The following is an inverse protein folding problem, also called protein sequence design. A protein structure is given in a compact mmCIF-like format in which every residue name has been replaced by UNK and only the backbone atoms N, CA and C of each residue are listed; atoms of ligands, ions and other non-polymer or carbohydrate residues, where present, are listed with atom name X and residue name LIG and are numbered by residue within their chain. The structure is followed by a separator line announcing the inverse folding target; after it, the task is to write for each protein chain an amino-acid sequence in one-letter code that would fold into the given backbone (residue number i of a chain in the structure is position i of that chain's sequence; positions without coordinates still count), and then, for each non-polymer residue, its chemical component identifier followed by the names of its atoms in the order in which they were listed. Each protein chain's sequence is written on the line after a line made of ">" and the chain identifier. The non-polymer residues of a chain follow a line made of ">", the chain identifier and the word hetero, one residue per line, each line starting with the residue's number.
data_IF_444968605259
#
_entry.id   IF_444968605259
#
_cell.length_a   1.000
_cell.length_b   1.000
_cell.length_c   1.000
_cell.angle_alpha   90.00
_cell.angle_beta   90.00
_cell.angle_gamma   90.00
#
_symmetry.space_group_name_H-M   'P 1'
#
loop_
_entity.id
_entity.type
_entity.pdbx_description
1 polymer ?
#
# COMPACT_ATOMS: atom_id res chain seq x y z
N UNK A 1 -11.46 -10.20 34.42
CA UNK A 1 -11.54 -9.15 33.49
C UNK A 1 -10.13 -9.38 32.94
N UNK A 2 -10.43 -9.83 31.42
CA UNK A 2 -8.89 -9.62 30.53
C UNK A 2 -8.66 -8.37 30.41
N UNK A 3 -7.48 -8.29 30.32
CA UNK A 3 -6.80 -6.82 31.12
C UNK A 3 -6.36 -6.48 29.40
N UNK A 4 -6.87 -5.85 28.60
CA UNK A 4 -6.42 -5.37 27.52
C UNK A 4 -5.72 -4.26 27.58
N UNK A 5 -3.96 -4.62 27.15
CA UNK A 5 -2.47 -3.70 27.00
C UNK A 5 -2.59 -3.19 25.98
N UNK A 6 -2.28 -2.30 25.80
CA UNK A 6 -1.73 -1.41 24.49
C UNK A 6 -0.65 -1.80 24.13
N UNK A 7 0.31 -1.34 23.43
CA UNK A 7 1.17 -1.49 23.15
C UNK A 7 1.96 -1.28 21.67
N UNK A 8 2.96 -0.95 20.83
CA UNK A 8 4.05 -0.84 20.04
C UNK A 8 4.88 -2.21 19.73
N UNK A 9 5.01 -3.47 19.60
CA UNK A 9 5.31 -4.36 18.53
C UNK A 9 5.96 -4.33 18.08
N UNK A 10 7.56 -4.50 18.26
CA UNK A 10 8.28 -4.98 17.04
C UNK A 10 8.63 -6.44 16.72
N UNK A 11 8.63 -6.64 15.49
CA UNK A 11 8.92 -8.51 15.49
C UNK A 11 10.49 -8.60 14.58
N UNK A 12 10.77 -9.32 14.91
CA UNK A 12 12.06 -9.19 14.09
C UNK A 12 13.14 -8.21 13.77
N UNK A 13 13.06 -7.45 14.72
CA UNK A 13 13.81 -5.84 14.32
C UNK A 13 13.66 -4.97 13.67
N UNK A 14 12.32 -5.34 12.71
CA UNK A 14 12.13 -4.63 11.41
C UNK A 14 10.93 -4.54 10.89
N UNK A 15 9.92 -5.31 11.38
CA UNK A 15 8.50 -4.79 11.31
C UNK A 15 8.32 -4.41 12.54
N UNK A 16 7.18 -3.13 12.70
CA UNK A 16 6.29 -2.77 13.47
C UNK A 16 5.17 -2.53 13.59
N UNK A 17 4.32 -3.15 14.59
CA UNK A 17 2.25 -3.03 14.65
C UNK A 17 2.18 -1.92 16.10
N UNK A 18 1.22 -1.41 16.03
CA UNK A 18 0.59 -0.49 17.28
C UNK A 18 -1.17 -1.18 17.72
N UNK A 19 -1.40 -1.49 18.71
CA UNK A 19 -2.39 -1.92 18.81
C UNK A 19 -2.95 -2.66 20.17
N UNK A 20 -3.78 -3.07 20.54
CA UNK A 20 -5.11 -3.76 21.45
C UNK A 20 -3.96 -5.16 21.48
N UNK A 21 -3.17 -6.06 22.61
CA UNK A 21 -2.15 -7.22 22.56
C UNK A 21 -3.27 -8.12 23.57
N UNK A 22 -3.51 -9.25 22.43
CA UNK A 22 -3.87 -10.38 23.60
C UNK A 22 -3.34 -11.47 23.69
N UNK A 23 -2.86 -11.79 24.87
CA UNK A 23 -2.17 -12.71 24.98
C UNK A 23 -2.61 -14.46 24.85
N UNK A 24 -3.00 -15.21 23.80
CA UNK A 24 -3.21 -16.58 23.51
C UNK A 24 -1.70 -17.49 23.90
N UNK A 25 -2.26 -18.87 22.74
CA UNK A 25 -1.01 -19.49 22.42
C UNK A 25 -0.12 -18.53 21.93
N UNK A 26 -0.90 -17.72 21.05
CA UNK A 26 0.41 -16.69 19.73
C UNK A 26 -0.17 -15.40 20.54
N UNK A 27 0.52 -14.68 19.93
CA UNK A 27 0.95 -12.67 20.49
C UNK A 27 -0.02 -12.41 18.74
N UNK A 28 -1.16 -12.00 19.21
CA UNK A 28 -2.45 -11.44 18.53
C UNK A 28 -2.11 -9.64 19.21
N UNK A 29 -2.30 -8.94 18.19
CA UNK A 29 -2.41 -7.42 18.08
C UNK A 29 -3.69 -7.44 17.11
N UNK A 30 -4.13 -6.63 17.64
CA UNK A 30 -5.58 -5.68 16.75
C UNK A 30 -5.14 -4.46 16.78
N UNK A 31 -4.67 -4.20 15.79
CA UNK A 31 -4.18 -2.58 14.95
C UNK A 31 -5.85 -2.44 15.34
N UNK A 32 -5.69 -0.59 15.43
CA UNK A 32 -7.09 -0.56 15.19
C UNK A 32 -7.10 0.68 13.95
N UNK A 33 -8.38 0.68 13.53
CA UNK A 33 -8.79 1.73 12.21
C UNK A 33 -7.64 3.14 12.26
N UNK A 34 -7.38 3.32 11.31
CA UNK A 34 -6.95 4.90 11.03
C UNK A 34 -7.65 5.67 9.82
N UNK A 35 -7.16 6.60 9.32
CA UNK A 35 -7.79 7.38 8.19
C UNK A 35 -8.10 6.57 6.96
N UNK A 36 -7.07 5.68 6.90
CA UNK A 36 -7.00 5.06 5.41
C UNK A 36 -6.51 3.32 5.69
N UNK A 37 -6.52 3.15 6.75
CA UNK A 37 -6.56 1.13 6.86
C UNK A 37 -8.27 1.13 7.57
N UNK A 38 -8.67 0.05 7.33
CA UNK A 38 -9.66 -0.41 8.46
C UNK A 38 -8.81 -1.11 9.44
N UNK A 39 -9.62 -1.62 10.79
CA UNK A 39 -9.14 -2.40 11.78
C UNK A 39 -8.30 -3.92 11.04
N UNK A 40 -7.66 -4.19 11.48
CA UNK A 40 -7.10 -5.28 11.18
C UNK A 40 -6.71 -6.17 12.55
N UNK A 41 -6.46 -7.51 12.67
CA UNK A 41 -5.36 -8.65 13.65
C UNK A 41 -3.99 -9.10 12.86
N UNK A 42 -3.73 -8.76 13.83
CA UNK A 42 -2.01 -9.67 13.26
C UNK A 42 -1.55 -10.80 14.33
N UNK A 43 -1.71 -11.61 13.76
CA UNK A 43 -1.22 -13.07 14.49
C UNK A 43 0.49 -13.48 14.30
N UNK A 44 0.95 -13.55 15.28
CA UNK A 44 2.81 -13.87 15.45
C UNK A 44 2.85 -15.51 15.96
N UNK A 45 3.26 -16.28 15.05
CA UNK A 45 3.72 -17.80 15.51
C UNK A 45 4.97 -17.89 16.34
N UNK A 46 4.44 -19.22 16.78
CA UNK A 46 5.68 -19.58 18.49
C UNK A 46 7.06 -19.13 18.44
N UNK A 47 7.53 -19.17 17.14
CA UNK A 47 9.09 -19.24 16.59
C UNK A 47 9.34 -17.46 16.33
N UNK A 48 8.25 -16.55 16.36
CA UNK A 48 8.52 -15.21 16.39
C UNK A 48 9.07 -14.88 17.45
N UNK A 49 10.26 -13.95 17.31
CA UNK A 49 11.05 -12.96 18.06
C UNK A 49 10.16 -11.41 17.80
N UNK A 50 9.81 -10.77 19.39
CA UNK A 50 9.23 -9.69 19.11
C UNK A 50 9.74 -9.05 20.66
N UNK A 51 9.56 -7.66 20.84
CA UNK A 51 10.08 -6.57 21.71
C UNK A 51 8.15 -6.05 21.61
N UNK A 52 8.04 -5.92 23.34
CA UNK A 52 6.86 -5.15 23.51
C UNK A 52 7.09 -3.25 23.96
N UNK A 53 6.88 -2.59 23.72
CA UNK A 53 6.52 -1.56 24.19
C UNK A 53 5.23 -1.11 25.24
N UNK A 54 4.90 -1.41 25.96
CA UNK A 54 3.31 -0.89 26.95
C UNK A 54 3.47 0.49 26.40
N UNK A 55 2.11 1.08 26.21
CA UNK A 55 1.73 2.39 25.64
C UNK A 55 0.22 2.72 25.77
N UNK A 56 -0.47 4.43 26.51
CA UNK A 56 -1.27 4.50 26.53
C UNK A 56 -2.13 4.12 25.21
N UNK A 57 -3.40 3.85 25.05
CA UNK A 57 -4.13 4.04 23.53
C UNK A 57 -4.44 4.83 22.59
N UNK A 58 -3.95 6.49 23.20
CA UNK A 58 -3.96 7.20 21.89
C UNK A 58 -2.49 7.23 21.30
N UNK A 59 -1.45 6.98 22.34
CA UNK A 59 0.20 6.63 22.09
C UNK A 59 0.03 5.50 20.72
N UNK A 60 -0.75 4.03 21.13
CA UNK A 60 -0.51 3.25 20.16
C UNK A 60 -1.42 3.48 18.91
N UNK A 61 -3.00 4.31 18.88
CA UNK A 61 -3.31 4.68 18.09
C UNK A 61 -3.45 5.12 17.10
N UNK A 62 -2.05 6.44 17.56
CA UNK A 62 -1.07 7.43 16.61
C UNK A 62 0.06 6.80 15.99
N UNK A 63 0.59 5.65 16.73
CA UNK A 63 1.97 4.50 16.13
C UNK A 63 1.01 4.12 14.92
N UNK A 64 -0.05 3.58 15.12
CA UNK A 64 -0.64 2.78 14.12
C UNK A 64 -0.71 3.78 12.76
N UNK A 65 -1.20 5.04 12.72
CA UNK A 65 -1.76 5.88 11.86
C UNK A 65 -0.17 6.27 11.13
N UNK A 66 0.34 6.53 11.78
CA UNK A 66 2.17 6.79 10.71
C UNK A 66 2.63 5.21 10.65
N UNK A 67 2.36 3.96 11.04
CA UNK A 67 2.92 2.94 10.54
C UNK A 67 2.60 2.39 9.54
N UNK A 68 1.09 2.61 9.03
CA UNK A 68 0.17 2.21 8.20
C UNK A 68 0.53 2.83 6.89
N UNK A 69 0.48 4.43 7.19
CA UNK A 69 0.82 5.12 6.10
C UNK A 69 2.33 4.78 5.75
N UNK A 70 3.63 4.30 6.03
CA UNK A 70 4.78 4.33 5.65
C UNK A 70 4.87 2.63 4.87
N UNK A 71 3.92 1.87 5.25
CA UNK A 71 3.68 0.39 4.40
C UNK A 71 2.89 0.70 3.31
N UNK A 72 1.93 2.10 3.32
CA UNK A 72 0.81 1.97 2.05
C UNK A 72 2.54 2.87 1.00
N UNK A 73 3.53 3.17 2.02
CA UNK A 73 4.38 3.79 0.64
C UNK A 73 5.15 3.27 0.35
N UNK A 74 5.69 2.05 0.81
CA UNK A 74 6.59 1.22 0.36
C UNK A 74 5.96 -0.24 -0.87
N UNK A 75 4.49 -0.48 -0.37
CA UNK A 75 3.87 -1.08 -0.97
C UNK A 75 3.94 -0.19 -2.35
N UNK A 76 3.55 0.87 -2.34
CA UNK A 76 3.29 1.80 -3.73
C UNK A 76 4.69 2.03 -4.90
N UNK A 77 6.42 2.37 -3.93
CA UNK A 77 7.67 2.13 -4.24
C UNK A 77 7.60 0.91 -4.94
N UNK A 78 7.30 -0.08 -4.32
CA UNK A 78 7.64 -1.17 -4.90
C UNK A 78 7.01 -1.76 -6.56
N UNK A 79 5.59 -1.52 -6.07
CA UNK A 79 4.63 -1.34 -7.35
C UNK A 79 4.47 -0.65 -8.44
N UNK A 80 5.33 0.28 -8.36
CA UNK A 80 5.28 1.85 -9.46
C UNK A 80 7.26 1.34 -9.39
N UNK A 81 7.75 0.35 -9.55
CA UNK A 81 9.26 0.11 -9.75
C UNK A 81 9.19 -1.18 -10.18
N UNK A 82 7.92 -1.85 -10.38
CA UNK A 82 7.46 -2.78 -11.82
C UNK A 82 7.60 -2.56 -13.31
N UNK A 83 8.53 -2.30 -13.79
CA UNK A 83 8.10 -1.95 -15.19
C UNK A 83 6.95 -2.26 -15.96
N UNK A 84 5.80 -1.77 -16.21
CA UNK A 84 4.78 -2.29 -16.78
C UNK A 84 5.24 -2.45 -18.47
N UNK A 85 5.09 -3.53 -19.17
CA UNK A 85 5.43 -3.56 -20.53
C UNK A 85 4.71 -3.59 -21.25
N UNK A 86 4.53 -3.10 -22.23
CA UNK A 86 3.09 -3.13 -23.17
C UNK A 86 3.85 -4.69 -23.86
N UNK A 87 3.07 -4.85 -24.98
CA UNK A 87 3.23 -6.48 -25.78
C UNK A 87 4.26 -5.90 -26.77
N UNK A 88 4.93 -4.87 -26.85
CA UNK A 88 6.05 -4.41 -27.48
C UNK A 88 7.25 -4.35 -26.58
N UNK A 89 7.11 -4.81 -25.29
CA UNK A 89 8.30 -4.52 -24.71
C UNK A 89 8.77 -2.89 -24.06
N UNK A 90 7.64 -2.13 -24.27
CA UNK A 90 8.12 -0.97 -24.09
C UNK A 90 7.29 -0.26 -22.55
N UNK A 91 8.54 0.22 -21.38
CA UNK A 91 7.85 0.80 -20.34
C UNK A 91 6.73 1.87 -20.85
N UNK A 92 5.66 1.41 -19.85
CA UNK A 92 4.48 1.96 -19.88
C UNK A 92 4.39 3.19 -19.52
N UNK A 93 5.59 3.47 -18.42
CA UNK A 93 5.81 4.36 -16.99
C UNK A 93 7.17 5.49 -17.64
N UNK A 94 7.89 5.15 -18.81
CA UNK A 94 8.83 5.76 -19.54
C UNK A 94 8.94 6.77 -20.62
N UNK A 95 7.00 6.97 -20.94
CA UNK A 95 6.07 7.80 -21.85
C UNK A 95 6.62 9.61 -21.35
N UNK A 96 6.83 10.77 -21.95
CA UNK A 96 6.45 11.85 -20.87
C UNK A 96 5.08 11.53 -20.54
N UNK A 97 5.39 12.11 -19.02
CA UNK A 97 4.00 12.29 -18.15
C UNK A 97 3.49 14.17 -18.23
N UNK A 98 2.94 14.00 -19.31
CA UNK A 98 2.16 14.79 -19.35
C UNK A 98 0.47 14.11 -19.30
N UNK A 99 0.31 14.09 -18.01
CA UNK A 99 -1.35 14.31 -17.31
C UNK A 99 -2.05 13.26 -17.80
N UNK A 100 -1.80 12.17 -17.20
CA UNK A 100 -2.58 11.26 -16.45
C UNK A 100 -3.51 12.08 -15.67
N UNK A 101 -4.89 12.40 -16.02
CA UNK A 101 -5.86 13.12 -15.96
C UNK A 101 -6.04 12.75 -14.32
N UNK A 102 -5.54 12.81 -12.95
CA UNK A 102 -5.95 12.66 -11.55
C UNK A 102 -7.66 12.09 -11.27
N UNK A 103 -7.93 13.00 -12.09
CA UNK A 103 -9.91 13.57 -11.66
C UNK A 103 -10.39 11.98 -12.20
N UNK A 104 -9.86 11.37 -13.33
CA UNK A 104 -9.95 9.86 -13.89
C UNK A 104 -9.82 9.16 -13.07
N UNK A 105 -9.04 8.87 -12.72
CA UNK A 105 -8.21 7.77 -11.59
C UNK A 105 -9.44 7.36 -10.91
N UNK A 106 -9.98 8.60 -10.42
CA UNK A 106 -10.67 9.16 -9.21
C UNK A 106 -12.12 8.30 -9.36
N UNK A 107 -12.66 8.32 -10.60
CA UNK A 107 -14.31 8.25 -11.12
C UNK A 107 -14.24 6.61 -11.39
N UNK A 108 -13.15 5.99 -12.12
CA UNK A 108 -12.82 4.21 -12.27
C UNK A 108 -12.75 4.08 -13.67
N UNK A 109 -13.50 5.46 -14.76
CA UNK A 109 -14.19 5.51 -16.12
C UNK A 109 -13.43 4.97 -16.86
N UNK A 110 -12.30 4.42 -17.16
CA UNK A 110 -10.77 4.20 -17.90
C UNK A 110 -11.64 4.11 -19.74
N UNK A 111 -12.33 3.57 -19.46
CA UNK A 111 -12.47 3.77 -21.20
C UNK A 111 -12.99 4.65 -21.91
N UNK A 112 -13.20 6.07 -21.35
CA UNK A 112 -13.95 7.53 -22.02
C UNK A 112 -12.31 7.72 -22.44
N UNK A 113 -11.53 7.53 -21.76
CA UNK A 113 -9.96 8.23 -21.88
C UNK A 113 -9.03 7.55 -23.07
N UNK A 114 -9.39 6.66 -23.00
CA UNK A 114 -8.56 5.65 -23.96
C UNK A 114 -9.25 5.97 -25.42
N UNK A 115 -10.46 6.29 -25.84
CA UNK A 115 -11.23 6.67 -26.98
C UNK A 115 -10.81 8.02 -27.07
N UNK A 116 -10.62 8.77 -26.53
CA UNK A 116 -10.19 10.58 -26.80
C UNK A 116 -8.89 10.64 -27.27
N UNK A 117 -7.58 9.64 -26.66
CA UNK A 117 -6.30 9.53 -27.29
C UNK A 117 -5.84 8.53 -28.93
N UNK A 118 -7.04 7.94 -29.09
CA UNK A 118 -7.23 7.17 -30.07
C UNK A 118 -7.27 8.37 -31.59
N UNK A 119 -7.86 9.46 -31.68
CA UNK A 119 -8.22 10.32 -32.29
C UNK A 119 -7.00 11.50 -32.84
N UNK A 120 -5.72 10.82 -32.37
CA UNK A 120 -4.67 11.50 -32.78
C UNK A 120 -3.34 10.91 -33.20
N UNK A 121 -3.99 9.56 -33.73
CA UNK A 121 -2.97 8.75 -34.48
C UNK A 121 -2.96 8.90 -35.86
N UNK A 122 -3.78 9.75 -37.13
CA UNK A 122 -3.37 9.90 -38.16
C UNK A 122 -2.66 10.69 -38.81
N UNK A 123 -1.34 10.96 -38.31
CA UNK A 123 -0.78 11.43 -39.26
C UNK A 123 0.91 11.08 -39.04
N UNK A 124 0.77 9.99 -40.07
CA UNK A 124 2.42 9.76 -39.81
C UNK A 124 2.05 8.72 -41.18
N UNK A 125 3.17 9.71 -42.64
CA UNK A 125 3.50 9.07 -44.08
C UNK A 125 4.37 8.12 -43.77
N UNK A 126 4.10 7.51 -44.34
CA UNK A 126 5.05 7.03 -45.46
C UNK A 126 5.91 5.42 -44.81
N UNK A 127 5.42 4.45 -45.50
CA UNK A 127 6.19 3.01 -45.22
C UNK A 127 5.73 2.27 -46.10
N UNK A 128 7.21 2.16 -46.86
CA UNK A 128 7.10 1.11 -47.91
C UNK A 128 7.20 -0.05 -47.57
N UNK A 129 7.02 -1.47 -48.26
CA UNK A 129 6.67 -2.36 -47.82
C UNK A 129 8.41 -3.52 -47.83
N UNK A 130 8.48 -4.23 -47.03
CA UNK A 130 8.83 -5.60 -47.21
C UNK A 130 8.65 -6.26 -45.82
#
# INVERSE_FOLDING_TARGET
>A
MEETVWAIVEVMGHKQYAGAIERRQLLRVTVPETPNNPEYVKEFGFQSVFSLTPCSESVARRAAEILNEQRRRTAYDELVSIPIYDDHGLNLLDGPMSEIDLDAARTGDFKRNWEANRTHESAVPGGMPF
#
